data_IF_423948511632
#
_entry.id   IF_423948511632
#
_cell.length_a   1.000
_cell.length_b   1.000
_cell.length_c   1.000
_cell.angle_alpha   90.00
_cell.angle_beta   90.00
_cell.angle_gamma   90.00
#
_symmetry.space_group_name_H-M   'P 1'
#
loop_
_entity.id
_entity.type
_entity.pdbx_description
1 polymer ?
#
# COMPACT_ATOMS: atom_id res chain seq x y z
N UNK A 1 -2.30 -28.83 9.66
CA UNK A 1 -2.95 -27.86 8.93
C UNK A 1 -2.67 -26.40 9.80
N UNK A 2 -3.55 -26.17 10.90
CA UNK A 2 -3.85 -25.04 11.72
C UNK A 2 -2.26 -25.06 12.17
N UNK A 3 -1.77 -26.38 13.13
CA UNK A 3 0.08 -26.08 13.56
C UNK A 3 1.32 -25.90 12.97
N UNK A 4 0.95 -26.19 11.75
CA UNK A 4 2.07 -26.22 10.44
C UNK A 4 1.89 -24.71 9.96
N UNK A 5 0.75 -24.00 9.98
CA UNK A 5 0.39 -22.77 9.58
C UNK A 5 1.21 -21.82 10.68
N UNK A 6 0.77 -22.13 12.11
CA UNK A 6 1.12 -21.40 13.00
C UNK A 6 2.73 -21.63 13.61
N UNK A 7 3.84 -22.75 12.41
CA UNK A 7 5.22 -23.05 12.69
C UNK A 7 5.48 -21.96 11.97
N UNK A 8 4.74 -22.15 10.89
CA UNK A 8 5.30 -20.89 9.56
C UNK A 8 5.18 -19.17 9.74
N UNK A 9 4.32 -19.10 10.18
CA UNK A 9 4.10 -17.69 11.20
C UNK A 9 5.16 -17.42 12.17
N UNK A 10 5.34 -18.38 12.74
CA UNK A 10 5.88 -18.22 14.07
C UNK A 10 7.47 -17.89 13.77
N UNK A 11 8.11 -18.67 12.65
CA UNK A 11 9.21 -18.55 11.94
C UNK A 11 9.72 -17.37 11.13
N UNK A 12 8.95 -16.97 10.32
CA UNK A 12 8.29 -15.84 9.53
C UNK A 12 8.48 -14.49 10.25
N UNK A 13 8.34 -14.77 11.84
CA UNK A 13 8.44 -13.60 12.51
C UNK A 13 9.74 -13.53 13.58
N UNK A 14 10.44 -15.13 14.17
CA UNK A 14 12.17 -14.63 13.97
C UNK A 14 12.69 -14.75 13.11
N UNK A 15 12.51 -14.86 11.78
CA UNK A 15 13.25 -13.95 11.00
C UNK A 15 13.74 -12.58 10.79
N UNK A 16 12.47 -12.28 11.65
CA UNK A 16 12.48 -10.91 11.76
C UNK A 16 11.49 -10.17 10.54
N UNK A 17 10.47 -11.07 10.25
CA UNK A 17 9.58 -10.94 9.09
C UNK A 17 8.29 -10.22 9.37
N UNK A 18 7.37 -9.50 8.64
CA UNK A 18 6.14 -9.01 9.17
C UNK A 18 5.15 -9.71 8.68
N UNK A 19 3.72 -9.99 10.09
CA UNK A 19 2.51 -10.82 9.50
C UNK A 19 1.36 -9.31 8.92
N UNK A 20 0.69 -9.60 8.30
CA UNK A 20 -0.06 -8.38 8.26
C UNK A 20 -1.14 -9.67 7.98
N UNK A 21 -1.93 -9.24 9.17
CA UNK A 21 -3.60 -9.91 9.57
C UNK A 21 -4.81 -8.99 8.26
N UNK A 22 -5.04 -10.00 7.69
CA UNK A 22 -6.41 -9.16 7.10
C UNK A 22 -7.74 -9.83 7.08
N UNK A 23 -9.28 -8.94 7.38
CA UNK A 23 -10.19 -8.98 7.10
C UNK A 23 -11.26 -8.13 7.76
N UNK A 24 -12.11 -8.05 6.43
CA UNK A 24 -12.52 -6.53 6.51
C UNK A 24 -14.53 -7.00 7.32
N UNK A 25 -14.56 -8.65 7.33
CA UNK A 25 -16.02 -8.78 7.66
C UNK A 25 -15.78 -8.79 9.50
N UNK A 26 -17.64 -8.26 9.42
CA UNK A 26 -17.63 -7.48 10.71
C UNK A 26 -17.25 -8.14 11.90
N UNK A 27 -17.05 -9.17 12.17
CA UNK A 27 -17.61 -10.16 12.93
C UNK A 27 -15.46 -10.28 13.13
N UNK A 28 -15.26 -10.00 12.22
CA UNK A 28 -13.17 -10.16 12.20
C UNK A 28 -12.85 -8.86 12.28
N UNK A 29 -13.27 -7.60 12.34
CA UNK A 29 -12.74 -6.64 12.20
C UNK A 29 -12.02 -5.89 13.35
N UNK A 30 -12.79 -6.13 14.77
CA UNK A 30 -12.14 -6.20 15.90
C UNK A 30 -11.14 -6.93 16.72
N UNK A 31 -11.28 -8.44 16.64
CA UNK A 31 -10.73 -9.19 16.92
C UNK A 31 -8.97 -9.00 15.94
N UNK A 32 -8.89 -9.01 14.84
CA UNK A 32 -8.00 -8.84 13.94
C UNK A 32 -7.04 -7.58 14.16
N UNK A 33 -7.84 -6.54 14.42
CA UNK A 33 -7.07 -5.56 15.13
C UNK A 33 -6.46 -5.32 16.41
N UNK A 34 -7.19 -6.18 17.75
CA UNK A 34 -6.72 -6.32 18.58
C UNK A 34 -5.73 -7.56 19.11
N UNK A 35 -5.90 -8.06 18.35
CA UNK A 35 -4.52 -9.62 18.38
C UNK A 35 -3.23 -8.87 17.39
N UNK A 36 -3.48 -8.39 16.81
CA UNK A 36 -2.30 -7.89 15.77
C UNK A 36 -1.54 -6.98 16.06
N UNK A 37 -2.17 -5.66 16.92
CA UNK A 37 -2.01 -4.84 17.83
C UNK A 37 -1.07 -5.40 18.99
N UNK A 38 -1.52 -6.73 19.81
CA UNK A 38 -0.75 -7.53 20.48
C UNK A 38 0.24 -7.52 20.36
N UNK A 39 0.26 -8.65 19.16
CA UNK A 39 1.93 -9.60 18.54
C UNK A 39 2.63 -8.41 17.69
N UNK A 40 2.48 -7.22 18.04
CA UNK A 40 2.74 -5.81 17.21
C UNK A 40 3.21 -6.01 15.75
N UNK A 41 2.53 -6.66 15.47
CA UNK A 41 2.16 -7.19 13.62
C UNK A 41 1.05 -6.17 13.08
N UNK A 42 0.78 -5.93 12.09
CA UNK A 42 0.43 -5.16 11.28
C UNK A 42 -1.26 -5.11 10.85
N UNK A 43 -2.45 -4.85 10.67
CA UNK A 43 -3.45 -5.23 9.88
C UNK A 43 -4.51 -4.18 8.98
N UNK A 44 -4.95 -5.03 8.51
CA UNK A 44 -6.81 -4.22 7.53
C UNK A 44 -7.89 -5.16 8.02
N UNK A 45 -8.64 -4.17 8.60
CA UNK A 45 -9.64 -4.74 9.52
C UNK A 45 -11.25 -4.07 8.53
N UNK A 46 -11.32 -3.21 8.33
CA UNK A 46 -12.60 -2.48 7.47
C UNK A 46 -12.25 -2.63 5.84
N UNK A 47 -11.48 -2.41 5.48
CA UNK A 47 -11.56 -2.30 3.81
C UNK A 47 -9.96 -2.52 3.01
N UNK A 48 -9.68 -3.19 2.05
CA UNK A 48 -8.88 -3.28 1.43
C UNK A 48 -8.88 -2.31 -0.08
N UNK A 49 -7.58 -1.60 0.00
CA UNK A 49 -7.85 -1.03 -1.40
C UNK A 49 -7.11 -1.62 -2.03
N UNK A 50 -7.84 -1.88 -3.63
CA UNK A 50 -7.00 -2.54 -4.63
C UNK A 50 -5.82 -1.68 -4.78
N UNK A 51 -4.56 -2.53 -5.36
CA UNK A 51 -3.50 -1.83 -4.95
C UNK A 51 -2.41 -1.92 -3.76
N UNK A 52 -3.14 -2.31 -2.82
CA UNK A 52 -2.00 -2.43 -1.74
C UNK A 52 -0.77 -2.56 -1.10
N UNK A 53 -0.86 -4.05 -2.07
CA UNK A 53 0.36 -4.43 -1.64
C UNK A 53 1.42 -4.04 -3.08
N UNK A 54 0.33 -4.30 -4.63
CA UNK A 54 0.67 -4.34 -5.85
C UNK A 54 1.33 -2.82 -5.84
N UNK A 55 0.65 -1.95 -5.72
CA UNK A 55 1.08 -0.38 -5.55
C UNK A 55 1.36 0.41 -4.78
N UNK A 56 2.76 -0.05 -3.49
CA UNK A 56 2.75 -0.43 -2.06
C UNK A 56 3.46 1.40 -2.51
N UNK A 57 4.29 1.90 -3.47
CA UNK A 57 4.78 2.98 -3.41
C UNK A 57 3.75 4.41 -3.57
N UNK A 58 2.82 4.05 -3.91
CA UNK A 58 1.55 5.31 -3.71
C UNK A 58 0.90 4.90 -2.87
N UNK A 59 0.60 3.61 -2.14
CA UNK A 59 0.03 3.73 -0.93
C UNK A 59 1.03 4.51 0.28
N UNK A 60 2.39 4.17 0.23
CA UNK A 60 3.51 5.02 1.02
C UNK A 60 2.42 6.35 1.15
N UNK A 61 3.09 6.99 0.09
CA UNK A 61 2.85 8.29 -0.15
C UNK A 61 1.28 8.73 0.17
N UNK A 62 0.17 7.79 0.11
CA UNK A 62 -0.88 8.01 1.50
C UNK A 62 -1.04 8.08 2.44
N UNK A 63 -0.36 7.11 2.92
CA UNK A 63 0.19 6.89 4.54
C UNK A 63 1.14 8.04 4.82
N UNK A 64 1.88 8.93 4.18
CA UNK A 64 2.90 10.12 4.17
C UNK A 64 1.65 11.01 4.60
N UNK A 65 0.81 11.00 3.65
CA UNK A 65 -0.08 12.24 3.80
C UNK A 65 -1.36 12.05 5.34
N UNK A 66 -1.32 10.64 5.59
CA UNK A 66 -2.31 10.80 6.54
C UNK A 66 -1.28 11.39 7.60
N UNK A 67 0.09 10.81 7.73
CA UNK A 67 0.77 10.90 8.63
C UNK A 67 0.79 12.87 9.01
N UNK A 68 0.82 13.73 7.93
CA UNK A 68 0.68 14.79 7.89
C UNK A 68 -0.47 15.44 8.52
N UNK A 69 -1.94 14.83 7.78
CA UNK A 69 -2.93 15.04 8.58
C UNK A 69 -3.27 14.85 10.24
N UNK A 70 -2.56 13.94 10.36
CA UNK A 70 -2.75 13.58 11.63
C UNK A 70 -1.47 14.51 12.72
N UNK A 71 -0.65 15.14 12.05
CA UNK A 71 0.21 16.40 12.44
C UNK A 71 -0.43 17.50 12.78
N UNK A 72 -1.42 17.74 11.55
CA UNK A 72 -2.19 19.30 11.34
C UNK A 72 -3.15 19.06 12.76
N UNK A 73 -3.82 17.90 12.95
CA UNK A 73 -4.91 17.70 13.78
C UNK A 73 -4.48 17.37 14.87
N UNK A 74 -3.38 17.27 15.14
CA UNK A 74 -2.40 16.99 16.60
C UNK A 74 -1.98 18.66 17.38
N UNK A 75 -1.50 19.52 16.31
CA UNK A 75 -1.25 20.57 16.58
C UNK A 75 -2.21 21.74 16.55
N UNK A 76 -2.01 22.68 17.68
CA UNK A 76 -3.38 23.74 17.83
C UNK A 76 -3.11 24.81 16.89
N UNK A 77 -1.68 24.95 16.58
CA UNK A 77 -0.68 26.42 15.87
C UNK A 77 -1.19 25.92 14.27
N UNK A 78 -1.11 24.80 13.87
CA UNK A 78 -1.44 24.53 12.87
C UNK A 78 -2.86 24.41 12.18
N UNK A 79 -3.90 24.44 13.31
CA UNK A 79 -5.16 24.00 12.89
C UNK A 79 -5.16 25.35 13.18
N UNK A 80 -4.80 26.11 13.94
CA UNK A 80 -5.22 28.28 13.58
C UNK A 80 -4.92 28.40 12.52
N UNK A 81 -3.70 28.62 11.58
CA UNK A 81 -3.51 28.42 10.32
C UNK A 81 -4.23 28.24 9.08
N UNK A 82 -5.45 27.41 9.17
CA UNK A 82 -6.73 26.85 8.77
C UNK A 82 -7.51 27.28 8.59
N UNK A 83 -8.53 27.63 7.42
CA UNK A 83 -9.84 27.68 7.67
C UNK A 83 -10.64 26.48 7.92
N UNK A 84 -11.37 26.81 9.02
CA UNK A 84 -12.59 25.66 9.02
C UNK A 84 -13.25 24.74 8.12
N UNK A 85 -13.01 25.16 7.05
CA UNK A 85 -13.12 25.12 5.91
C UNK A 85 -12.36 23.66 5.59
N UNK A 86 -11.38 24.19 5.66
CA UNK A 86 -10.14 23.20 5.44
C UNK A 86 -9.82 22.20 7.08
N UNK A 87 -9.44 22.57 7.46
CA UNK A 87 -10.03 21.97 8.57
C UNK A 87 -11.06 21.10 8.78
N UNK A 88 -12.38 20.87 8.16
CA UNK A 88 -13.28 19.69 8.05
C UNK A 88 -12.85 19.13 7.18
N UNK A 89 -12.34 19.55 6.08
CA UNK A 89 -11.65 18.39 5.01
C UNK A 89 -10.59 17.55 5.65
N UNK A 90 -9.89 18.22 6.17
CA UNK A 90 -8.46 17.60 6.83
C UNK A 90 -9.15 16.54 7.65
N UNK A 91 -10.19 16.67 8.34
CA UNK A 91 -11.14 15.50 9.22
C UNK A 91 -11.48 14.40 8.81
N UNK A 92 -12.18 15.18 7.68
CA UNK A 92 -12.74 13.63 6.69
C UNK A 92 -11.82 13.15 5.80
N UNK A 93 -10.47 13.58 5.82
CA UNK A 93 -9.52 12.55 4.76
C UNK A 93 -8.93 11.92 5.73
N UNK A 94 -8.79 12.42 7.08
CA UNK A 94 -8.25 11.90 7.78
C UNK A 94 -8.97 10.34 8.62
N UNK A 95 -10.29 10.52 8.70
CA UNK A 95 -11.23 9.74 9.14
C UNK A 95 -11.46 8.78 7.64
N UNK A 96 -11.34 9.09 6.61
CA UNK A 96 -10.71 7.56 5.51
C UNK A 96 -10.06 6.86 5.51
N UNK A 97 -8.85 7.66 5.90
CA UNK A 97 -7.48 6.99 6.02
C UNK A 97 -7.14 5.94 7.40
N UNK A 98 -7.91 6.57 8.10
CA UNK A 98 -8.51 6.12 9.85
C UNK A 98 -8.61 4.45 9.26
N UNK A 99 -9.62 4.15 8.79
CA UNK A 99 -10.16 2.67 8.38
C UNK A 99 -9.70 2.12 7.48
N UNK A 100 -8.48 2.62 6.52
CA UNK A 100 -8.13 1.78 5.73
C UNK A 100 -6.09 1.48 5.53
N UNK A 101 -5.83 2.51 6.32
CA UNK A 101 -4.36 2.69 6.04
C UNK A 101 -4.11 2.50 7.61
N UNK A 102 -4.76 2.56 8.71
CA UNK A 102 -4.08 2.56 10.41
C UNK A 102 -3.32 1.52 10.53
N UNK A 103 -3.61 0.54 9.96
CA UNK A 103 -3.56 -0.61 10.67
C UNK A 103 -1.35 -1.12 9.98
N UNK A 104 -1.42 -0.43 9.02
CA UNK A 104 -0.46 -0.51 7.77
C UNK A 104 0.36 0.41 7.96
N UNK A 105 -0.14 1.63 9.25
CA UNK A 105 0.68 3.11 8.90
C UNK A 105 2.66 3.00 9.27
N UNK A 106 2.36 2.36 9.79
CA UNK A 106 3.78 1.75 10.41
C UNK A 106 4.91 0.67 9.42
N UNK A 107 4.30 0.33 8.47
CA UNK A 107 4.95 -0.26 7.73
C UNK A 107 6.07 -0.13 7.18
N UNK A 108 7.45 0.07 7.10
CA UNK A 108 8.36 0.14 6.10
C UNK A 108 8.42 -0.72 4.89
N UNK A 109 7.97 -1.75 4.97
CA UNK A 109 8.02 -2.63 3.86
C UNK A 109 6.65 -3.71 3.62
N UNK A 110 6.97 -4.20 2.61
CA UNK A 110 6.09 -5.23 2.08
C UNK A 110 5.74 -6.63 3.46
N UNK A 111 4.77 -7.08 3.32
CA UNK A 111 4.72 -8.07 4.48
C UNK A 111 5.71 -9.47 4.02
N UNK A 112 6.13 -10.02 5.09
CA UNK A 112 6.53 -11.34 4.65
C UNK A 112 5.76 -12.25 4.50
N UNK A 113 4.30 -12.17 5.42
CA UNK A 113 3.15 -13.39 5.06
C UNK A 113 1.86 -12.73 5.62
N UNK A 114 0.95 -12.82 4.81
CA UNK A 114 -0.71 -13.20 5.14
C UNK A 114 -1.25 -13.58 6.10
N UNK A 115 -2.15 -13.30 6.72
CA UNK A 115 -3.16 -14.25 7.55
C UNK A 115 -4.72 -13.51 7.24
N UNK A 116 -5.36 -14.52 6.30
CA UNK A 116 -6.32 -13.75 6.17
C UNK A 116 -8.08 -14.99 6.29
N UNK A 117 -8.50 -14.24 7.01
CA UNK A 117 -9.96 -14.59 7.42
C UNK A 117 -11.08 -14.34 6.14
N UNK A 118 -11.81 -15.08 5.69
CA UNK A 118 -12.89 -15.03 5.09
C UNK A 118 -11.77 -14.63 3.51
N UNK A 119 -11.77 -15.80 2.77
CA UNK A 119 -11.00 -15.68 1.55
C UNK A 119 -11.05 -15.27 0.25
N UNK A 120 -12.70 -15.86 0.48
CA UNK A 120 -13.61 -15.28 -0.52
C UNK A 120 -13.93 -13.91 -0.75
N UNK A 121 -14.05 -13.05 0.96
CA UNK A 121 -14.62 -11.47 0.77
C UNK A 121 -13.19 -10.95 0.38
N UNK A 122 -11.82 -11.18 0.96
CA UNK A 122 -10.77 -11.10 0.96
C UNK A 122 -10.15 -11.21 -0.79
N UNK A 123 -10.64 -11.53 -1.60
CA UNK A 123 -10.10 -12.25 -2.82
C UNK A 123 -9.52 -11.16 -3.44
N UNK A 124 -9.23 -9.57 -3.76
CA UNK A 124 -8.28 -8.92 -3.94
C UNK A 124 -7.34 -9.03 -3.37
N UNK A 125 -7.51 -9.23 -1.96
CA UNK A 125 -5.28 -9.73 -1.07
C UNK A 125 -5.06 -10.69 -1.13
N UNK A 126 -6.05 -11.93 -1.27
CA UNK A 126 -5.10 -13.12 -2.21
C UNK A 126 -4.65 -12.98 -2.89
N UNK A 127 -5.42 -12.11 -4.88
CA UNK A 127 -4.90 -12.23 -5.60
C UNK A 127 -3.39 -11.24 -6.12
N UNK A 128 -3.71 -9.96 -5.05
CA UNK A 128 -2.30 -9.60 -4.92
C UNK A 128 -0.91 -9.86 -4.45
N UNK A 129 -1.44 -10.60 -2.84
CA UNK A 129 -0.39 -11.76 -2.45
C UNK A 129 0.43 -12.57 -3.43
N UNK A 130 -0.48 -13.58 -4.19
CA UNK A 130 0.06 -14.28 -4.85
C UNK A 130 0.77 -13.76 -6.28
N UNK A 131 0.19 -12.75 -6.72
CA UNK A 131 1.12 -11.65 -7.66
C UNK A 131 1.98 -11.53 -7.17
N UNK A 132 2.59 -11.33 -6.24
CA UNK A 132 3.84 -10.89 -5.51
C UNK A 132 4.77 -12.19 -4.55
N UNK A 133 4.41 -13.23 -4.61
CA UNK A 133 5.07 -14.48 -4.61
C UNK A 133 4.65 -14.50 -2.39
N UNK A 134 4.08 -13.44 -1.93
CA UNK A 134 3.57 -13.67 -0.52
C UNK A 134 3.09 -14.97 -0.03
N UNK A 135 2.96 -15.33 0.95
CA UNK A 135 2.53 -16.96 1.12
C UNK A 135 1.58 -16.22 2.24
N UNK A 136 0.15 -16.94 1.75
CA UNK A 136 -0.84 -16.99 2.20
C UNK A 136 -1.18 -18.14 3.64
N UNK A 137 -1.58 -17.71 4.81
CA UNK A 137 -2.28 -18.62 5.54
C UNK A 137 -3.65 -17.86 5.52
N UNK A 138 -4.71 -19.15 5.26
CA UNK A 138 -6.03 -18.46 5.11
C UNK A 138 -7.16 -19.06 6.06
N UNK A 139 -8.17 -19.12 6.45
CA UNK A 139 -8.99 -19.54 7.09
C UNK A 139 -10.27 -19.76 5.84
N UNK A 140 -10.83 -20.99 5.67
CA UNK A 140 -11.36 -21.52 4.44
C UNK A 140 -12.78 -21.92 5.38
N UNK A 141 -13.93 -22.07 4.78
CA UNK A 141 -14.76 -22.15 5.10
C UNK A 141 -15.43 -23.01 3.61
N UNK A 142 -16.28 -23.98 3.70
CA UNK A 142 -17.21 -24.51 2.65
C UNK A 142 -17.68 -23.99 1.79
N UNK A 143 -17.89 -22.62 1.54
CA UNK A 143 -18.18 -21.70 0.54
C UNK A 143 -16.85 -21.20 -0.16
N UNK A 144 -16.02 -21.54 0.25
CA UNK A 144 -14.83 -20.78 -0.45
C UNK A 144 -13.67 -21.65 -0.98
N UNK A 145 -13.02 -21.21 -2.36
CA UNK A 145 -11.96 -22.11 -3.19
C UNK A 145 -10.68 -22.33 -2.34
N UNK A 146 -9.98 -22.97 -1.98
CA UNK A 146 -8.62 -23.38 -1.29
C UNK A 146 -7.19 -22.71 -2.30
N UNK A 147 -7.58 -22.56 -3.77
CA UNK A 147 -6.79 -23.01 -5.10
C UNK A 147 -5.52 -22.12 -4.92
N UNK A 148 -6.12 -20.73 -3.95
CA UNK A 148 -4.52 -19.64 -4.38
C UNK A 148 -4.10 -19.64 -2.43
N UNK A 149 -4.52 -21.09 -1.60
CA UNK A 149 -3.99 -20.33 -0.30
C UNK A 149 -2.48 -21.68 -0.53
N UNK A 150 -1.55 -20.76 0.59
CA UNK A 150 -0.41 -21.94 0.80
C UNK A 150 -0.52 -22.72 2.05
N UNK A 151 -0.95 -22.00 2.82
CA UNK A 151 -1.27 -22.64 4.03
C UNK A 151 -3.14 -22.51 4.39
N UNK A 152 -3.43 -23.72 4.33
CA UNK A 152 -5.00 -23.96 4.38
C UNK A 152 -5.19 -24.45 5.78
N UNK A 153 -6.29 -23.46 6.76
CA UNK A 153 -6.54 -24.04 7.85
C UNK A 153 -8.70 -23.75 7.68
N UNK A 154 -8.65 -25.13 7.66
CA UNK A 154 -10.38 -25.40 7.39
C UNK A 154 -10.91 -24.87 8.73
N UNK A 155 -12.06 -23.49 8.86
CA UNK A 155 -12.79 -23.62 9.68
C UNK A 155 -13.86 -22.50 9.40
N UNK A 156 -14.43 -22.49 10.37
CA UNK A 156 -15.22 -21.49 10.45
C UNK A 156 -15.16 -19.87 10.33
N UNK A 157 -15.56 -18.69 9.20
CA UNK A 157 -15.06 -17.74 9.23
C UNK A 157 -16.47 -16.81 9.64
N UNK A 158 -17.60 -17.43 9.92
CA UNK A 158 -18.84 -16.49 10.35
C UNK A 158 -18.98 -16.25 11.87
N UNK A 159 -18.63 -17.34 12.95
CA UNK A 159 -18.53 -17.24 14.10
C UNK A 159 -17.50 -16.24 14.85
N UNK A 160 -18.04 -15.49 15.39
CA UNK A 160 -16.88 -14.48 16.54
C UNK A 160 -15.78 -15.63 17.16
N UNK A 161 -16.93 -16.76 18.05
CA UNK A 161 -15.84 -17.46 19.12
C UNK A 161 -14.42 -17.76 18.05
N UNK A 162 -14.99 -18.12 16.86
CA UNK A 162 -13.73 -18.95 15.94
C UNK A 162 -12.57 -18.16 15.79
N UNK A 163 -13.52 -16.88 15.21
CA UNK A 163 -12.47 -16.26 14.37
C UNK A 163 -11.54 -15.79 15.72
N UNK A 164 -11.91 -15.20 16.96
CA UNK A 164 -11.22 -15.13 18.15
C UNK A 164 -9.93 -16.26 18.52
N UNK A 165 -10.49 -17.40 18.09
CA UNK A 165 -9.34 -18.31 18.50
C UNK A 165 -8.06 -18.36 17.40
N UNK A 166 -9.11 -18.38 16.13
CA UNK A 166 -7.80 -18.39 15.10
C UNK A 166 -7.09 -16.85 15.17
N UNK A 167 -7.43 -15.59 15.66
CA UNK A 167 -6.36 -15.00 15.60
C UNK A 167 -5.80 -14.58 16.83
N UNK A 168 -6.03 -14.88 18.00
CA UNK A 168 -5.38 -15.40 19.04
C UNK A 168 -4.44 -16.28 19.23
N UNK A 169 -4.68 -17.64 18.27
CA UNK A 169 -3.85 -18.47 18.22
C UNK A 169 -2.24 -17.71 17.44
N UNK A 170 -2.65 -17.44 16.21
CA UNK A 170 -1.83 -16.94 15.41
C UNK A 170 -1.02 -15.74 15.80
N UNK A 171 -1.75 -14.84 16.78
CA UNK A 171 -0.97 -13.71 17.12
C UNK A 171 -0.16 -13.79 18.16
N UNK A 172 -0.10 -14.96 19.12
CA UNK A 172 0.37 -15.98 20.20
C UNK A 172 2.05 -16.63 19.08
N UNK A 173 1.58 -17.09 18.15
CA UNK A 173 3.05 -17.74 17.58
C UNK A 173 3.73 -16.69 16.52
N UNK A 174 2.69 -15.31 16.41
CA UNK A 174 3.65 -14.22 16.03
C UNK A 174 4.69 -13.70 17.08
N UNK A 175 3.89 -13.47 18.05
CA UNK A 175 4.50 -12.37 19.32
C UNK A 175 5.67 -13.56 19.83
N UNK A 176 5.68 -14.75 20.00
CA UNK A 176 6.43 -15.73 20.14
C UNK A 176 8.03 -15.74 19.00
N UNK A 177 7.43 -15.60 18.24
CA UNK A 177 8.51 -15.62 17.20
C UNK A 177 9.35 -14.49 17.09
N UNK A 178 8.90 -12.96 17.53
CA UNK A 178 8.63 -11.35 17.79
C UNK A 178 9.91 -11.43 18.66
N UNK A 179 9.39 -12.00 19.63
CA UNK A 179 10.59 -12.10 21.08
C UNK A 179 11.91 -12.54 20.92
N UNK A 180 12.11 -14.27 20.37
CA UNK A 180 13.28 -14.63 19.81
C UNK A 180 13.90 -13.71 19.09
N UNK A 181 13.33 -12.72 18.16
CA UNK A 181 14.14 -12.35 17.02
C UNK A 181 14.33 -11.26 18.12
N UNK A 182 14.19 -10.33 18.58
CA UNK A 182 14.44 -9.32 19.72
C UNK A 182 15.23 -9.80 20.52
N UNK A 183 15.27 -10.92 21.14
CA UNK A 183 16.39 -11.79 22.16
C UNK A 183 17.98 -11.50 21.12
N UNK A 184 17.62 -12.40 19.81
CA UNK A 184 19.13 -12.59 19.47
C UNK A 184 19.66 -11.18 18.70
N UNK A 185 18.42 -10.56 18.25
CA UNK A 185 19.23 -8.81 18.12
C UNK A 185 20.15 -8.41 19.82
N UNK A 186 19.50 -8.64 20.61
CA UNK A 186 20.09 -7.81 21.42
C UNK A 186 21.42 -8.08 22.05
N UNK A 187 21.28 -10.17 22.05
CA UNK A 187 22.75 -10.88 21.91
C UNK A 187 23.78 -10.56 21.09
N UNK A 188 23.15 -10.49 19.67
CA UNK A 188 24.37 -9.84 18.56
C UNK A 188 24.86 -8.63 18.74
N UNK A 189 24.10 -7.84 19.50
CA UNK A 189 24.67 -6.25 20.15
C UNK A 189 25.59 -6.32 21.18
N UNK A 190 25.38 -7.33 22.18
CA UNK A 190 26.42 -7.55 23.44
C UNK A 190 27.65 -8.17 23.60
N UNK A 191 27.62 -8.96 21.73
CA UNK A 191 28.78 -9.54 21.54
C UNK A 191 29.30 -8.87 20.61
N UNK A 192 29.12 -7.57 19.91
CA UNK A 192 30.00 -6.84 19.00
C UNK A 192 31.14 -6.16 19.91
N UNK A 193 32.04 -6.31 19.41
CA UNK A 193 32.88 -5.71 20.64
C UNK A 193 32.87 -3.99 20.15
N UNK A 194 33.34 -3.26 21.02
CA UNK A 194 32.86 -1.57 21.37
C UNK A 194 34.14 -1.27 20.48
N UNK A 195 35.10 -1.91 19.89
CA UNK A 195 36.46 -1.20 19.28
C UNK A 195 36.06 -1.27 17.57
N UNK A 196 35.17 -0.87 16.91
CA UNK A 196 34.90 -0.80 15.67
C UNK A 196 34.19 0.82 15.83
N UNK A 197 34.79 1.90 16.72
CA UNK A 197 34.81 3.55 16.03
C UNK A 197 35.49 3.31 14.72
N UNK A 198 35.32 3.12 13.41
CA UNK A 198 35.61 3.36 11.98
C UNK A 198 35.52 4.88 12.15
N UNK A 199 36.85 4.81 11.98
CA UNK A 199 37.52 6.32 11.87
C UNK A 199 37.20 6.82 10.64
N UNK A 200 36.48 7.16 10.86
CA UNK A 200 35.26 7.85 8.85
C UNK A 200 36.21 9.20 8.75
N UNK A 201 37.38 9.82 9.02
CA UNK A 201 38.62 10.84 9.33
C UNK A 201 39.05 10.90 7.98
N UNK A 202 39.92 9.59 7.73
CA UNK A 202 40.78 9.34 6.72
C UNK A 202 40.83 8.44 5.48
N UNK A 203 39.34 8.86 5.08
CA UNK A 203 38.80 8.58 3.56
C UNK A 203 38.31 9.50 2.83
N UNK A 204 38.63 10.96 2.85
CA UNK A 204 38.49 11.73 1.54
C UNK A 204 39.78 12.00 0.98
N UNK A 205 40.45 10.60 0.52
CA UNK A 205 41.38 11.06 -0.86
C UNK A 205 40.72 11.60 -1.67
N UNK A 206 40.33 12.74 -2.21
CA UNK A 206 40.07 12.85 -3.65
C UNK A 206 40.89 12.44 -4.72
N UNK A 207 40.87 11.02 -5.18
CA UNK A 207 41.40 11.20 -6.59
C UNK A 207 40.95 11.20 -7.67
N UNK A 208 41.69 12.52 -7.58
CA UNK A 208 41.70 13.10 -8.87
C UNK A 208 42.36 12.59 -10.17
N UNK A 209 41.48 11.62 -10.82
CA UNK A 209 41.92 10.54 -11.62
C UNK A 209 42.55 11.64 -13.18
N UNK A 210 43.87 12.24 -13.16
CA UNK A 210 44.37 13.47 -14.45
C UNK A 210 43.80 12.19 -15.66
N UNK A 211 42.57 12.73 -16.40
CA UNK A 211 42.47 12.16 -17.99
C UNK A 211 43.43 12.65 -18.35
N UNK A 212 44.48 12.62 -18.82
CA UNK A 212 45.49 13.01 -20.31
C UNK A 212 44.99 12.81 -21.38
N UNK A 213 44.37 13.45 -21.46
CA UNK A 213 43.63 13.55 -22.88
C UNK A 213 45.14 13.64 -24.38
N UNK A 214 44.69 12.66 -25.08
CA UNK A 214 45.87 12.95 -25.88
C UNK A 214 45.50 13.70 -27.04
N UNK A 215 46.59 14.55 -27.37
CA UNK A 215 46.41 15.25 -28.53
C UNK A 215 45.76 15.14 -29.58
N UNK A 216 44.41 15.31 -29.92
CA UNK A 216 44.07 14.78 -31.59
C UNK A 216 44.88 15.76 -32.59
N UNK A 217 45.95 15.49 -33.31
CA UNK A 217 46.54 15.35 -34.51
C UNK A 217 45.25 16.42 -35.08
N UNK A 218 45.81 17.32 -35.85
CA UNK A 218 44.70 18.24 -36.98
C UNK A 218 45.23 17.08 -38.06
N UNK A 219 44.18 16.88 -38.96
CA UNK A 219 44.00 17.15 -40.67
C UNK A 219 43.37 17.86 -41.52
N UNK A 220 43.84 18.50 -41.97
CA UNK A 220 43.35 19.66 -42.87
C UNK A 220 42.46 19.45 -44.01
N UNK A 221 41.44 20.12 -44.25
CA UNK A 221 41.28 20.73 -45.50
C UNK A 221 40.34 20.44 -46.18
N UNK A 222 39.03 20.91 -47.20
CA UNK A 222 38.43 20.77 -48.11
C UNK A 222 37.11 19.76 -48.46
N UNK A 223 36.01 20.11 -48.45
CA UNK A 223 35.90 21.21 -49.60
C UNK A 223 33.66 21.06 -49.61
N UNK A 224 33.22 22.10 -49.06
CA UNK A 224 31.94 22.41 -50.50
C UNK A 224 30.72 21.63 -50.00
N UNK A 225 29.72 22.25 -49.98
CA UNK A 225 28.43 22.09 -49.68
C UNK A 225 27.35 22.41 -49.18
N UNK A 226 26.80 23.25 -49.82
CA UNK A 226 25.56 24.18 -49.56
C UNK A 226 24.39 23.80 -48.85
N UNK A 227 23.30 24.22 -48.15
CA UNK A 227 22.00 23.99 -48.12
C UNK A 227 21.25 24.39 -47.00
N UNK A 228 20.41 25.71 -47.09
CA UNK A 228 19.23 25.79 -46.37
C UNK A 228 18.90 25.76 -45.07
N UNK A 229 19.35 26.49 -44.51
CA UNK A 229 18.65 27.43 -43.19
C UNK A 229 17.10 27.67 -43.68
N UNK A 230 15.73 26.84 -42.68
CA UNK A 230 14.57 27.16 -42.65
C UNK A 230 14.59 27.54 -40.91
N UNK A 231 14.26 28.47 -40.36
CA UNK A 231 13.45 29.20 -38.81
C UNK A 231 11.88 28.86 -39.25
N UNK A 232 11.53 29.08 -38.10
CA UNK A 232 9.84 29.37 -38.05
C UNK A 232 9.92 29.97 -36.69
N UNK A 233 9.55 31.65 -37.44
CA UNK A 233 9.05 32.37 -36.53
C UNK A 233 7.01 32.38 -36.75
N UNK A 234 7.02 32.94 -35.54
CA UNK A 234 5.74 33.07 -35.11
C UNK A 234 4.73 34.14 -35.50
N UNK A 235 3.39 34.24 -35.70
CA UNK A 235 2.46 35.14 -35.92
C UNK A 235 1.03 34.33 -36.67
N UNK A 236 0.47 34.40 -36.42
CA UNK A 236 -0.96 35.43 -35.38
C UNK A 236 -2.27 36.44 -36.24
N UNK A 237 -2.89 36.58 -35.36
CA UNK A 237 -4.16 37.15 -36.17
C UNK A 237 -5.36 35.95 -36.79
N UNK A 238 -6.69 36.35 -36.74
CA UNK A 238 -7.97 36.42 -36.33
C UNK A 238 -9.09 36.50 -36.27
N UNK A 239 -10.48 36.12 -36.00
CA UNK A 239 -11.64 36.71 -36.35
C UNK A 239 -12.18 36.00 -37.22
N UNK A 240 -13.41 35.42 -37.16
CA UNK A 240 -14.64 35.85 -36.58
C UNK A 240 -16.27 35.53 -37.04
N UNK A 241 -17.06 35.24 -36.10
CA UNK A 241 -18.88 35.45 -35.99
C UNK A 241 -19.21 34.17 -36.89
N UNK A 242 -20.51 34.27 -37.40
CA UNK A 242 -21.78 34.00 -36.16
C UNK A 242 -23.11 33.39 -37.22
N UNK A 243 -23.54 33.25 -36.42
CA UNK A 243 -24.93 32.72 -36.90
C UNK A 243 -25.65 31.27 -37.44
N UNK A 244 -26.30 30.36 -37.47
CA UNK A 244 -27.69 30.45 -36.42
C UNK A 244 -28.25 29.42 -37.13
N UNK A 245 -29.67 29.46 -35.85
CA UNK A 245 -30.98 28.72 -35.82
C UNK A 245 -31.07 27.78 -37.12
N UNK A 246 -31.65 26.80 -36.86
CA UNK A 246 -33.25 26.72 -36.76
C UNK A 246 -33.83 25.51 -36.02
N UNK A 247 -34.83 25.48 -35.60
CA UNK A 247 -35.97 24.37 -35.10
C UNK A 247 -36.91 23.55 -35.83
N UNK A 248 -37.62 22.36 -35.71
CA UNK A 248 -38.77 21.74 -35.95
C UNK A 248 -38.91 20.87 -35.31
N UNK A 249 -40.26 20.75 -34.70
CA UNK A 249 -40.88 19.88 -33.66
C UNK A 249 -40.98 18.42 -34.77
N UNK A 250 -41.81 17.26 -33.97
CA UNK A 250 -43.01 16.93 -34.37
C UNK A 250 -43.27 15.41 -32.67
N UNK A 251 -44.27 16.10 -32.05
CA UNK A 251 -44.70 14.81 -31.47
C UNK A 251 -45.95 14.22 -32.00
N UNK A 252 -45.69 12.95 -31.39
CA UNK A 252 -47.40 12.92 -31.91
C UNK A 252 -47.74 11.25 -31.00
N UNK A 253 -48.25 10.95 -30.43
CA UNK A 253 -48.76 10.13 -28.63
C UNK A 253 -49.81 9.64 -28.89
N UNK A 254 -49.51 8.26 -28.64
CA UNK A 254 -51.33 7.57 -27.85
C UNK A 254 -50.63 6.07 -27.51
N UNK A 255 -51.46 5.19 -27.30
CA UNK A 255 -52.74 5.61 -26.49
C UNK A 255 -52.94 4.74 -24.55
N UNK A 256 -53.40 5.16 -23.79
CA UNK A 256 -53.96 4.32 -22.92
C UNK A 256 -55.73 3.89 -23.45
N UNK A 257 -55.48 2.29 -22.69
CA UNK A 257 -57.05 1.69 -23.28
C UNK A 257 -57.46 1.11 -22.12
N UNK A 258 -58.30 1.35 -21.55
CA UNK A 258 -59.02 0.96 -19.94
C UNK A 258 -59.94 -0.63 -19.68
N UNK A 259 -59.87 -1.28 -18.98
CA UNK A 259 -60.89 -2.33 -19.13
C UNK A 259 -61.07 -3.36 -17.94
N UNK A 260 -61.35 -2.79 -16.45
CA UNK A 260 -62.26 -3.63 -15.50
C UNK A 260 -62.52 -5.18 -15.30
N UNK A 261 -62.95 -5.24 -14.17
CA UNK A 261 -63.37 -6.32 -13.02
C UNK A 261 -62.93 -7.71 -12.62
N UNK A 262 -62.70 -7.78 -12.30
CA UNK A 262 -62.87 -9.11 -11.18
C UNK A 262 -61.96 -9.50 -10.06
#
# INVERSE_FOLDING_TARGET
MLEEALDFLRDTTAGGGSVLFVGTKRQAAAPIMTEALRSKQYYVNNRWLGGMLTNWKTVRKSIDRYNGHLEVLASEDKKAELSKKELAAVSRETEKYAKSLEGIRKMERLPSALFIIDVGKESIAVQEAKRLCIPIVGIVDSNNSPRDIDFLVPGNDDAIRAIDLYCTAVANACLTGYERHQSELAAQRRDRPQDEKVDLSAKTGRRVVEIKQAPRRGRGQGSGGAGGGRSYSAGGHAAGGKGGDDADASATPGPAGDGGQA
#
